data_IF_909179253050
#
_entry.id   IF_909179253050
#
_cell.length_a   1.000
_cell.length_b   1.000
_cell.length_c   1.000
_cell.angle_alpha   90.00
_cell.angle_beta   90.00
_cell.angle_gamma   90.00
#
_symmetry.space_group_name_H-M   'P 1'
#
loop_
_entity.id
_entity.type
_entity.pdbx_description
1 polymer ?
#
# COMPACT_ATOMS: atom_id res chain seq x y z
N UNK A 1 2.76 22.84 64.82
CA UNK A 1 2.89 22.94 63.13
C UNK A 1 4.38 22.75 63.06
N UNK A 2 4.40 21.40 61.99
CA UNK A 2 3.46 21.43 60.79
C UNK A 2 3.62 20.00 60.24
N UNK A 3 2.27 19.42 60.58
CA UNK A 3 1.64 18.39 59.11
C UNK A 3 2.77 17.07 58.80
N UNK A 4 2.10 15.54 59.26
CA UNK A 4 2.49 14.81 58.35
C UNK A 4 1.67 14.75 57.43
N UNK A 5 2.26 13.94 56.64
CA UNK A 5 1.45 13.12 55.46
C UNK A 5 2.09 11.74 55.20
N UNK A 6 1.15 10.73 54.95
CA UNK A 6 1.64 9.04 55.00
C UNK A 6 1.11 8.90 53.87
N UNK A 7 1.56 7.82 52.93
CA UNK A 7 1.44 7.09 51.89
C UNK A 7 1.95 5.69 52.09
N UNK A 8 1.86 4.78 52.48
CA UNK A 8 1.69 3.64 52.48
C UNK A 8 2.16 2.82 51.18
N UNK A 9 2.31 1.49 51.33
CA UNK A 9 2.90 -0.05 50.68
C UNK A 9 2.50 -0.33 48.67
N UNK A 10 3.05 -0.66 48.04
CA UNK A 10 2.90 -1.10 47.07
C UNK A 10 3.69 -1.64 46.51
N UNK A 11 3.57 -3.25 46.64
CA UNK A 11 4.40 -4.21 46.38
C UNK A 11 4.35 -5.01 44.68
N UNK A 12 5.76 -5.39 44.62
CA UNK A 12 5.41 -6.52 43.56
C UNK A 12 5.02 -6.76 42.42
N UNK A 13 5.39 -6.77 41.05
CA UNK A 13 4.26 -6.83 40.12
C UNK A 13 4.95 -6.67 38.89
N UNK A 14 6.05 -7.94 37.98
CA UNK A 14 5.96 -8.81 37.38
C UNK A 14 6.38 -7.84 35.57
N UNK A 15 7.96 -8.43 35.77
CA UNK A 15 8.54 -8.89 34.72
C UNK A 15 8.02 -7.83 33.23
N UNK A 16 9.17 -7.09 32.96
CA UNK A 16 9.44 -6.27 31.53
C UNK A 16 10.52 -5.71 31.30
N UNK A 17 11.44 -6.08 32.02
CA UNK A 17 13.52 -5.47 31.59
C UNK A 17 13.79 -6.65 30.42
N UNK A 18 13.10 -6.32 29.09
CA UNK A 18 13.69 -6.88 28.25
C UNK A 18 13.40 -6.18 26.93
N UNK A 19 13.33 -4.51 27.73
CA UNK A 19 13.35 -3.32 27.01
C UNK A 19 15.03 -2.88 27.14
N UNK A 20 15.61 -2.72 25.97
CA UNK A 20 17.11 -2.22 25.91
C UNK A 20 18.16 -3.29 26.22
N UNK A 21 18.68 -4.37 25.80
CA UNK A 21 20.19 -3.81 24.75
C UNK A 21 19.67 -4.65 23.11
N UNK A 22 19.02 -4.12 21.98
CA UNK A 22 19.82 -4.71 21.05
C UNK A 22 21.02 -3.73 20.56
N UNK A 23 22.05 -4.67 20.69
CA UNK A 23 23.18 -4.15 20.50
C UNK A 23 23.33 -3.01 19.15
N UNK A 24 24.18 -2.28 18.66
CA UNK A 24 24.09 -1.35 17.65
C UNK A 24 24.31 -1.68 16.53
N UNK A 25 25.08 -3.01 16.27
CA UNK A 25 25.12 -3.97 15.04
C UNK A 25 23.56 -4.52 15.00
N UNK A 26 23.11 -5.06 16.05
CA UNK A 26 21.76 -5.88 15.76
C UNK A 26 20.73 -4.79 15.55
N UNK A 27 20.62 -3.34 15.95
CA UNK A 27 19.89 -2.34 15.28
C UNK A 27 20.16 -2.03 13.74
N UNK A 28 21.29 -1.92 13.30
CA UNK A 28 22.18 -2.15 11.96
C UNK A 28 21.41 -3.06 10.99
N UNK A 29 21.51 -4.40 11.46
CA UNK A 29 21.37 -5.62 11.28
C UNK A 29 19.43 -5.61 10.56
N UNK A 30 19.00 -5.16 11.76
CA UNK A 30 16.97 -5.38 11.38
C UNK A 30 17.27 -3.79 10.97
N UNK A 31 17.53 -2.56 10.72
CA UNK A 31 17.33 -1.89 10.02
C UNK A 31 17.65 -1.95 8.20
N UNK A 32 18.34 -2.69 8.01
CA UNK A 32 19.03 -3.18 6.31
C UNK A 32 18.08 -4.10 6.41
N UNK A 33 17.76 -5.51 6.90
CA UNK A 33 16.70 -6.59 6.78
C UNK A 33 15.41 -5.50 6.12
N UNK A 34 14.52 -4.99 7.34
CA UNK A 34 13.77 -3.91 6.81
C UNK A 34 13.52 -3.33 5.90
N UNK A 35 14.68 -2.84 5.57
CA UNK A 35 14.62 -1.47 4.35
C UNK A 35 14.95 -2.48 2.89
N UNK A 36 15.81 -3.42 3.19
CA UNK A 36 15.82 -4.55 2.11
C UNK A 36 14.40 -5.25 1.66
N UNK A 37 13.40 -5.82 2.80
CA UNK A 37 12.27 -5.86 2.63
C UNK A 37 11.54 -5.52 1.84
N UNK A 38 11.35 -3.86 2.30
CA UNK A 38 10.70 -3.28 2.03
C UNK A 38 10.83 -2.63 0.21
N UNK A 39 12.27 -2.58 -0.28
CA UNK A 39 12.42 -2.61 -1.69
C UNK A 39 12.09 -4.08 -2.63
N UNK A 40 12.03 -4.97 -1.72
CA UNK A 40 11.91 -6.34 -2.40
C UNK A 40 10.28 -6.20 -2.58
N UNK A 41 9.61 -5.62 -1.82
CA UNK A 41 8.03 -5.33 -1.80
C UNK A 41 7.68 -4.40 -2.87
N UNK A 42 8.51 -3.05 -3.13
CA UNK A 42 8.27 -2.46 -3.70
C UNK A 42 8.30 -2.76 -5.11
N UNK A 43 10.05 -3.85 -5.46
CA UNK A 43 9.55 -4.20 -6.72
C UNK A 43 8.63 -5.07 -7.03
N UNK A 44 8.52 -6.02 -6.51
CA UNK A 44 7.62 -6.71 -6.68
C UNK A 44 6.15 -6.01 -7.27
N UNK A 45 5.76 -5.10 -6.86
CA UNK A 45 4.15 -4.63 -6.92
C UNK A 45 4.59 -3.89 -8.30
N UNK A 46 5.70 -3.20 -8.76
CA UNK A 46 6.02 -2.52 -9.98
C UNK A 46 6.01 -3.86 -11.30
N UNK A 47 6.51 -4.92 -10.83
CA UNK A 47 6.17 -6.05 -11.72
C UNK A 47 4.98 -6.22 -11.82
N UNK A 48 4.27 -6.44 -10.94
CA UNK A 48 2.64 -6.30 -11.17
C UNK A 48 2.01 -5.81 -12.13
N UNK A 49 2.45 -4.01 -11.91
CA UNK A 49 2.34 -3.48 -13.01
C UNK A 49 2.58 -3.52 -13.98
N UNK A 50 3.73 -3.59 -14.28
CA UNK A 50 4.52 -4.48 -15.79
C UNK A 50 3.15 -5.29 -16.52
N UNK A 51 3.34 -6.52 -15.62
CA UNK A 51 1.92 -7.45 -16.03
C UNK A 51 0.92 -7.39 -16.32
N UNK A 52 0.61 -6.36 -16.04
CA UNK A 52 -1.15 -5.85 -16.46
C UNK A 52 -1.10 -5.11 -17.42
N UNK A 53 0.02 -3.94 -17.67
CA UNK A 53 -0.08 -2.97 -18.55
C UNK A 53 0.37 -3.63 -20.16
N UNK A 54 -0.47 -3.50 -20.78
CA UNK A 54 -0.05 -4.36 -22.46
C UNK A 54 0.69 -3.14 -23.35
N UNK A 55 1.30 -2.01 -22.65
CA UNK A 55 2.21 -1.05 -23.89
C UNK A 55 3.42 -1.03 -22.78
N UNK A 56 3.68 -2.02 -21.61
CA UNK A 56 4.60 -2.42 -20.70
C UNK A 56 5.12 -3.63 -21.38
N UNK A 57 6.76 -4.04 -21.78
CA UNK A 57 6.91 -5.18 -21.75
C UNK A 57 8.18 -5.36 -20.42
N UNK A 58 8.49 -6.92 -20.39
CA UNK A 58 9.59 -6.68 -19.35
C UNK A 58 10.99 -6.32 -19.82
N UNK A 59 11.40 -5.82 -20.74
CA UNK A 59 12.25 -5.13 -20.87
C UNK A 59 12.39 -3.77 -20.58
N UNK A 60 10.94 -3.18 -20.10
CA UNK A 60 10.73 -1.75 -20.13
C UNK A 60 10.44 -1.51 -18.38
N UNK A 61 10.89 -2.73 -17.62
CA UNK A 61 10.66 -3.50 -15.92
C UNK A 61 11.33 -2.31 -15.42
N UNK A 62 12.41 -1.38 -15.88
CA UNK A 62 13.79 -1.30 -15.26
C UNK A 62 13.73 0.05 -14.78
N UNK A 63 12.53 1.23 -15.87
CA UNK A 63 12.11 2.76 -15.46
C UNK A 63 10.55 3.03 -14.69
N UNK A 64 10.95 3.11 -13.39
CA UNK A 64 10.04 3.08 -12.43
C UNK A 64 9.22 4.45 -12.95
N UNK A 65 9.46 5.59 -13.79
CA UNK A 65 9.11 6.82 -14.17
C UNK A 65 8.19 6.10 -15.17
N UNK A 66 8.68 5.30 -16.34
CA UNK A 66 7.88 4.96 -17.91
C UNK A 66 7.03 4.05 -17.08
N UNK A 67 7.00 3.12 -15.82
CA UNK A 67 5.83 2.27 -15.65
C UNK A 67 4.79 3.03 -14.77
N UNK A 68 4.85 4.05 -13.95
CA UNK A 68 4.01 4.93 -13.92
C UNK A 68 3.22 5.84 -14.90
N UNK A 69 4.03 6.08 -15.35
CA UNK A 69 3.44 7.01 -17.04
C UNK A 69 2.65 6.24 -17.39
N UNK A 70 2.80 5.14 -18.41
CA UNK A 70 2.49 3.80 -19.17
C UNK A 70 1.31 3.50 -18.06
N UNK A 71 1.20 3.08 -16.66
CA UNK A 71 0.43 2.32 -16.19
C UNK A 71 -0.69 3.57 -15.89
N UNK A 72 -0.64 4.81 -15.39
CA UNK A 72 -1.91 5.92 -15.85
C UNK A 72 -2.55 6.29 -16.80
N UNK A 73 -1.94 5.96 -18.20
CA UNK A 73 -2.58 6.07 -19.20
C UNK A 73 -3.12 4.92 -19.91
N UNK A 74 -3.01 3.69 -19.27
CA UNK A 74 -3.23 2.90 -19.51
C UNK A 74 -5.22 2.59 -18.72
N UNK A 75 -4.78 3.21 -17.51
CA UNK A 75 -5.81 3.52 -16.34
C UNK A 75 -7.02 4.73 -17.43
N UNK A 76 -6.66 5.67 -18.21
CA UNK A 76 -7.17 6.75 -18.58
C UNK A 76 -8.38 5.78 -19.56
N UNK A 77 -7.22 5.25 -20.20
CA UNK A 77 -7.73 4.27 -21.67
C UNK A 77 -9.02 3.45 -21.24
N UNK A 78 -8.63 2.52 -19.70
CA UNK A 78 -9.83 1.61 -19.86
C UNK A 78 -10.95 1.96 -18.89
N UNK A 79 -10.92 3.26 -18.79
CA UNK A 79 -11.99 4.35 -18.20
C UNK A 79 -12.77 4.20 -19.36
N UNK A 80 -11.77 5.59 -20.74
CA UNK A 80 -12.66 5.62 -21.47
C UNK A 80 -13.33 4.37 -22.21
N UNK A 81 -12.95 3.32 -22.72
CA UNK A 81 -13.08 2.18 -23.07
C UNK A 81 -14.21 1.43 -22.36
N UNK A 82 -14.66 1.94 -21.10
CA UNK A 82 -15.71 1.06 -20.22
C UNK A 82 -16.99 2.48 -20.64
N UNK A 83 -16.51 3.25 -20.75
CA UNK A 83 -17.79 4.32 -20.93
C UNK A 83 -17.79 4.08 -22.58
N UNK A 84 -17.16 3.99 -23.91
CA UNK A 84 -17.75 3.63 -25.23
C UNK A 84 -18.47 2.37 -24.52
N UNK A 85 -18.48 1.31 -23.73
CA UNK A 85 -18.65 0.05 -24.03
C UNK A 85 -20.55 0.09 -23.04
N UNK A 86 -20.64 1.08 -22.17
CA UNK A 86 -21.51 1.45 -21.46
C UNK A 86 -22.64 1.76 -22.67
N UNK A 87 -22.02 2.99 -23.16
CA UNK A 87 -23.18 3.39 -24.26
C UNK A 87 -23.43 3.03 -25.30
N UNK A 88 -22.53 1.78 -25.81
CA UNK A 88 -22.86 1.00 -26.73
C UNK A 88 -23.81 0.02 -26.33
N UNK A 89 -23.95 -0.46 -25.01
CA UNK A 89 -24.74 -1.33 -24.55
C UNK A 89 -26.23 -0.58 -24.04
N UNK A 90 -25.87 0.50 -24.03
CA UNK A 90 -27.59 1.37 -23.76
C UNK A 90 -28.14 1.97 -25.36
N UNK A 91 -27.54 1.87 -26.49
CA UNK A 91 -27.87 2.53 -28.01
C UNK A 91 -28.36 0.64 -28.22
N UNK A 92 -28.01 -0.55 -27.87
CA UNK A 92 -28.87 -1.86 -28.11
C UNK A 92 -29.87 -1.85 -27.30
N UNK A 93 -30.41 -0.89 -26.24
CA UNK A 93 -31.20 -1.97 -25.12
C UNK A 93 -30.87 -3.14 -24.25
N UNK A 94 -29.26 -2.87 -23.70
CA UNK A 94 -28.69 -4.12 -23.12
C UNK A 94 -29.12 -3.18 -21.42
N UNK A 95 -29.43 -3.48 -20.63
CA UNK A 95 -29.24 -3.30 -19.42
C UNK A 95 -27.28 -3.90 -18.87
N UNK A 96 -26.86 -2.32 -18.62
CA UNK A 96 -25.78 -2.49 -17.95
C UNK A 96 -25.64 -3.10 -16.00
N UNK A 97 -25.30 -3.66 -15.26
CA UNK A 97 -25.15 -3.50 -14.01
C UNK A 97 -24.05 -2.42 -13.52
N UNK A 98 -24.70 -2.16 -12.39
CA UNK A 98 -23.98 -0.90 -11.88
C UNK A 98 -22.85 -1.02 -11.27
N UNK A 99 -22.34 -2.47 -11.49
CA UNK A 99 -20.77 -3.12 -10.85
C UNK A 99 -19.73 -2.85 -11.90
N UNK A 100 -20.30 -3.09 -13.17
CA UNK A 100 -19.78 -2.48 -14.31
C UNK A 100 -19.16 -1.01 -14.48
N UNK A 101 -20.02 -0.30 -14.28
CA UNK A 101 -19.85 1.14 -14.34
C UNK A 101 -18.81 1.84 -13.09
N UNK A 102 -17.42 2.30 -13.78
CA UNK A 102 -16.47 2.31 -12.77
C UNK A 102 -17.03 3.94 -12.26
N UNK A 103 -17.30 3.74 -10.97
CA UNK A 103 -17.41 4.75 -9.80
C UNK A 103 -16.09 5.79 -9.10
N UNK A 104 -15.00 5.39 -9.88
CA UNK A 104 -13.28 6.05 -9.22
C UNK A 104 -13.35 5.13 -8.15
N UNK A 105 -12.19 5.12 -7.72
CA UNK A 105 -11.58 4.21 -5.98
C UNK A 105 -12.78 4.91 -4.96
N UNK A 106 -13.24 4.08 -4.54
CA UNK A 106 -13.71 3.97 -2.99
C UNK A 106 -12.93 4.68 -2.35
N UNK A 107 -13.38 5.76 -1.83
CA UNK A 107 -12.62 6.74 -0.57
C UNK A 107 -12.94 6.00 0.53
N UNK A 108 -12.23 4.64 0.72
CA UNK A 108 -11.77 3.90 2.29
C UNK A 108 -11.18 5.00 2.78
N UNK A 109 -11.97 5.76 3.96
CA UNK A 109 -10.95 5.99 4.93
C UNK A 109 -9.68 5.49 5.34
N UNK A 110 -8.12 5.81 5.23
CA UNK A 110 -7.22 5.36 5.78
C UNK A 110 -7.45 5.79 7.09
#
# INVERSE_FOLDING_TARGET
MSVSDDSDQGSIGRMSSKASVLTEDQKKAHHIASEQKRRENIRSEFDKIVSLTPTLNESENRSELNILTKSADYIDQLKEDNNKLIQLCINKGINVPDELVYKGPSSGSI
#
